data_IF_798107289404
#
_entry.id   IF_798107289404
#
_cell.length_a   1.000
_cell.length_b   1.000
_cell.length_c   1.000
_cell.angle_alpha   90.00
_cell.angle_beta   90.00
_cell.angle_gamma   90.00
#
_symmetry.space_group_name_H-M   'P 1'
#
loop_
_entity.id
_entity.type
_entity.pdbx_description
1 polymer ?
#
# COMPACT_ATOMS: atom_id res chain seq x y z
N UNK A 1 30.23 -19.09 -31.61
CA UNK A 1 28.98 -19.17 -31.04
C UNK A 1 28.39 -18.82 -29.31
N UNK A 2 29.16 -19.91 -28.93
CA UNK A 2 29.68 -19.68 -27.24
C UNK A 2 29.45 -18.20 -26.78
N UNK A 3 29.99 -17.13 -27.12
CA UNK A 3 29.76 -15.41 -26.46
C UNK A 3 28.36 -15.31 -26.28
N UNK A 4 27.88 -15.39 -27.48
CA UNK A 4 26.12 -15.24 -28.18
C UNK A 4 25.29 -15.23 -27.02
N UNK A 5 25.59 -17.09 -26.66
CA UNK A 5 24.52 -17.70 -25.68
C UNK A 5 25.03 -17.44 -24.57
N UNK A 6 26.20 -16.78 -23.77
CA UNK A 6 26.86 -16.67 -22.90
C UNK A 6 25.95 -14.76 -22.70
N UNK A 7 25.83 -14.13 -23.49
CA UNK A 7 25.26 -12.71 -23.00
C UNK A 7 23.58 -12.94 -23.44
N UNK A 8 22.94 -13.87 -24.01
CA UNK A 8 21.70 -14.00 -23.58
C UNK A 8 21.02 -14.55 -22.30
N UNK A 9 22.26 -15.28 -22.11
CA UNK A 9 21.96 -16.18 -20.40
C UNK A 9 21.81 -14.81 -19.19
N UNK A 10 23.11 -14.37 -19.56
CA UNK A 10 23.26 -13.28 -19.05
C UNK A 10 21.99 -12.37 -18.45
N UNK A 11 21.12 -11.98 -19.50
CA UNK A 11 20.40 -11.02 -19.77
C UNK A 11 18.87 -11.78 -19.18
N UNK A 12 18.93 -12.89 -19.22
CA UNK A 12 17.84 -14.01 -19.05
C UNK A 12 17.95 -13.84 -17.47
N UNK A 13 19.03 -14.46 -16.75
CA UNK A 13 19.35 -14.55 -15.38
C UNK A 13 19.35 -12.95 -14.68
N UNK A 14 19.33 -11.86 -15.26
CA UNK A 14 18.88 -10.34 -14.79
C UNK A 14 17.73 -10.13 -14.85
N UNK A 15 17.20 -10.48 -15.94
CA UNK A 15 15.37 -10.47 -16.15
C UNK A 15 15.09 -11.03 -14.86
N UNK A 16 15.16 -12.30 -14.59
CA UNK A 16 14.83 -13.58 -13.55
C UNK A 16 14.98 -12.75 -12.33
N UNK A 17 15.97 -12.53 -11.71
CA UNK A 17 16.67 -11.59 -10.46
C UNK A 17 15.75 -11.25 -10.40
N UNK A 18 15.52 -9.44 -11.36
CA UNK A 18 14.78 -8.33 -11.23
C UNK A 18 13.23 -8.46 -10.74
N UNK A 19 12.82 -9.68 -11.74
CA UNK A 19 11.14 -10.33 -11.41
C UNK A 19 11.02 -10.65 -9.92
N UNK A 20 11.94 -11.24 -9.51
CA UNK A 20 12.15 -12.36 -8.56
C UNK A 20 11.94 -11.23 -7.00
N UNK A 21 13.08 -10.04 -7.15
CA UNK A 21 12.96 -8.57 -6.12
C UNK A 21 11.57 -8.32 -5.86
N UNK A 22 11.32 -7.61 -7.52
CA UNK A 22 10.18 -7.19 -7.20
C UNK A 22 8.46 -7.78 -6.91
N UNK A 23 8.30 -9.23 -7.16
CA UNK A 23 7.62 -9.76 -6.43
C UNK A 23 7.49 -10.52 -5.40
N UNK A 24 9.26 -10.28 -4.69
CA UNK A 24 8.70 -9.88 -2.83
C UNK A 24 8.47 -8.85 -2.47
N UNK A 25 9.02 -7.50 -3.34
CA UNK A 25 8.56 -6.33 -2.82
C UNK A 25 7.05 -6.14 -2.06
N UNK A 26 6.46 -6.27 -4.15
CA UNK A 26 5.19 -6.38 -3.74
C UNK A 26 4.43 -7.67 -2.60
N UNK A 27 5.19 -8.54 -2.81
CA UNK A 27 4.01 -9.29 -1.53
C UNK A 27 4.50 -8.92 -0.61
N UNK A 28 5.12 -8.20 -0.14
CA UNK A 28 5.34 -7.74 1.41
C UNK A 28 4.47 -6.32 1.47
N UNK A 29 4.34 -5.55 0.39
CA UNK A 29 3.49 -4.68 0.26
C UNK A 29 1.76 -4.88 0.37
N UNK A 30 1.86 -5.90 -0.57
CA UNK A 30 0.06 -6.75 -0.43
C UNK A 30 -0.35 -7.57 0.91
N UNK A 31 0.72 -7.41 1.43
CA UNK A 31 0.28 -8.25 3.32
C UNK A 31 0.60 -6.99 4.06
N UNK A 32 0.56 -5.97 3.86
CA UNK A 32 0.40 -4.45 4.32
C UNK A 32 -1.00 -3.93 3.64
N UNK A 33 -1.34 -4.39 3.07
CA UNK A 33 -2.40 -3.55 2.71
C UNK A 33 -3.74 -4.27 2.82
N UNK A 34 -3.34 -5.82 2.77
CA UNK A 34 -4.43 -6.47 3.58
C UNK A 34 -4.65 -6.42 4.89
N UNK A 35 -3.52 -6.21 6.22
CA UNK A 35 -3.73 -5.45 7.23
C UNK A 35 -4.05 -4.62 7.48
N UNK A 36 -3.95 -3.16 6.49
CA UNK A 36 -4.78 -2.21 6.72
C UNK A 36 -5.98 -2.12 6.33
N UNK A 37 -6.26 -3.40 5.46
CA UNK A 37 -8.13 -3.30 5.55
C UNK A 37 -9.10 -3.55 6.12
N UNK A 38 -7.90 -4.86 7.36
CA UNK A 38 -8.29 -5.84 8.42
C UNK A 38 -8.82 -4.36 9.46
N UNK A 39 -7.80 -3.75 9.96
CA UNK A 39 -7.78 -2.68 10.79
C UNK A 39 -8.10 -1.29 9.94
N UNK A 40 -9.09 -0.68 9.51
CA UNK A 40 -9.18 0.76 8.67
C UNK A 40 -9.09 1.47 9.54
N UNK A 41 -9.00 1.62 10.80
CA UNK A 41 -9.22 2.72 12.12
C UNK A 41 -7.44 2.69 12.54
N UNK A 42 -6.82 1.58 12.60
CA UNK A 42 -5.22 2.27 12.91
C UNK A 42 -4.59 2.16 11.34
N UNK A 43 -5.02 1.43 10.21
CA UNK A 43 -4.72 1.89 9.39
C UNK A 43 -3.79 3.46 8.72
N UNK A 44 -3.01 3.64 8.46
CA UNK A 44 -2.33 4.88 9.01
C UNK A 44 -2.76 6.15 9.62
N UNK A 45 -1.58 6.10 10.40
CA UNK A 45 -1.65 6.60 11.60
C UNK A 45 -0.84 8.20 11.16
N UNK A 46 -1.47 9.00 10.00
CA UNK A 46 -0.09 9.94 9.90
C UNK A 46 0.18 10.98 11.43
N UNK A 47 0.76 11.19 11.18
CA UNK A 47 1.89 11.91 11.94
C UNK A 47 1.25 13.50 12.18
N UNK A 48 -0.05 13.93 13.12
CA UNK A 48 -0.90 14.96 13.26
C UNK A 48 -2.06 14.93 13.11
N UNK A 49 -2.80 13.69 12.32
CA UNK A 49 -4.60 13.57 12.44
C UNK A 49 -4.96 13.21 13.75
N UNK A 50 -5.87 14.02 14.08
CA UNK A 50 -6.33 13.51 15.24
C UNK A 50 -6.85 12.05 15.67
N UNK A 51 -6.62 11.41 16.69
CA UNK A 51 -7.31 10.00 17.17
C UNK A 51 -8.59 9.78 17.00
N UNK A 52 -9.33 8.96 15.83
CA UNK A 52 -10.32 8.56 16.10
C UNK A 52 -11.20 7.68 16.78
N UNK A 53 -9.91 7.00 17.17
CA UNK A 53 -10.14 5.66 18.26
C UNK A 53 -11.11 5.66 19.17
N UNK A 54 -11.60 6.96 19.61
CA UNK A 54 -12.69 7.34 20.95
C UNK A 54 -12.96 8.86 20.41
N UNK A 55 -14.16 8.93 20.66
CA UNK A 55 -14.79 10.19 20.61
C UNK A 55 -13.77 11.40 21.69
N UNK A 56 -13.83 10.94 22.69
CA UNK A 56 -12.16 11.74 23.87
C UNK A 56 -11.33 11.72 23.46
N UNK A 57 -10.97 11.09 22.88
CA UNK A 57 -9.17 11.30 21.83
C UNK A 57 -9.16 12.23 20.55
N UNK A 58 -10.66 12.40 19.94
CA UNK A 58 -11.10 12.80 19.09
C UNK A 58 -11.27 14.56 19.47
N UNK A 59 -12.03 14.50 20.52
CA UNK A 59 -11.97 15.68 21.32
C UNK A 59 -11.10 16.76 21.77
N UNK A 60 -9.92 15.40 22.25
CA UNK A 60 -8.38 15.94 23.28
C UNK A 60 -7.63 16.79 21.98
N UNK A 61 -7.63 16.11 21.10
CA UNK A 61 -6.14 16.26 19.55
C UNK A 61 -7.12 17.20 19.17
N UNK A 62 -8.27 17.38 19.05
CA UNK A 62 -8.91 19.24 18.05
C UNK A 62 -8.70 20.16 19.10
N UNK A 63 -9.01 19.66 20.46
CA UNK A 63 -8.61 21.19 21.11
C UNK A 63 -7.27 21.09 21.78
N UNK A 64 -6.61 20.22 21.07
CA UNK A 64 -4.92 20.54 21.76
C UNK A 64 -4.35 21.26 20.07
N UNK A 65 -5.47 20.69 19.43
CA UNK A 65 -5.02 21.47 17.73
C UNK A 65 -5.44 23.25 17.69
N UNK A 66 -6.36 23.12 18.22
CA UNK A 66 -6.87 24.76 18.46
C UNK A 66 -6.18 25.60 18.80
N UNK A 67 -5.67 24.86 20.63
CA UNK A 67 -5.12 25.53 21.61
C UNK A 67 -3.56 25.88 20.58
N UNK A 68 -2.83 25.56 19.83
CA UNK A 68 -1.47 25.77 18.93
C UNK A 68 -1.94 26.65 18.09
N UNK A 69 -2.80 26.88 16.76
CA UNK A 69 -3.16 27.42 15.93
C UNK A 69 -4.11 29.03 16.53
N UNK A 70 -3.41 29.22 18.23
CA UNK A 70 -3.98 30.38 18.26
C UNK A 70 -4.14 32.08 17.73
N UNK A 71 -4.44 31.93 16.27
CA UNK A 71 -5.14 33.34 16.03
C UNK A 71 -6.70 33.46 15.49
N UNK A 72 -7.38 33.61 16.11
CA UNK A 72 -8.89 34.05 15.51
C UNK A 72 -9.54 33.02 15.32
N UNK A 73 -10.58 32.74 16.19
CA UNK A 73 -12.01 32.67 16.95
C UNK A 73 -12.50 31.99 17.74
N UNK A 74 -12.77 32.29 18.52
CA UNK A 74 -13.18 31.25 19.98
C UNK A 74 -14.71 30.76 19.31
N UNK A 75 -14.86 30.00 18.00
CA UNK A 75 -16.33 29.06 18.26
C UNK A 75 -16.14 27.92 18.68
N UNK A 76 -16.03 27.90 20.07
CA UNK A 76 -16.13 26.46 20.54
C UNK A 76 -17.31 25.73 19.84
N UNK A 77 -17.14 24.60 18.73
CA UNK A 77 -18.21 24.19 18.43
C UNK A 77 -18.44 23.26 19.35
N UNK A 78 -20.33 23.40 19.92
CA UNK A 78 -21.47 22.55 20.66
C UNK A 78 -20.83 20.86 20.58
N UNK A 79 -20.98 20.31 22.12
CA UNK A 79 -20.88 19.15 21.76
C UNK A 79 -21.60 18.63 20.80
N UNK A 80 -22.72 18.63 20.53
CA UNK A 80 -23.72 18.02 19.41
C UNK A 80 -22.78 18.31 18.08
N UNK A 81 -22.32 19.46 17.84
CA UNK A 81 -21.82 19.78 16.40
C UNK A 81 -20.05 18.44 16.84
N UNK A 82 -19.35 18.59 17.65
CA UNK A 82 -18.42 17.33 17.58
C UNK A 82 -18.25 16.38 17.34
N UNK A 83 -19.39 16.12 17.77
CA UNK A 83 -20.12 14.46 17.60
C UNK A 83 -20.34 14.19 16.05
N UNK A 84 -21.17 15.31 15.27
CA UNK A 84 -21.35 15.32 14.00
C UNK A 84 -20.15 15.12 13.31
N UNK A 85 -19.25 16.04 13.44
CA UNK A 85 -17.73 15.73 12.89
C UNK A 85 -17.15 14.89 13.52
N UNK A 86 -17.19 14.11 14.64
CA UNK A 86 -16.17 12.83 14.97
C UNK A 86 -16.91 11.96 13.97
N UNK A 87 -18.38 11.61 13.27
CA UNK A 87 -18.65 10.61 12.76
C UNK A 87 -18.44 10.93 11.23
N UNK A 88 -18.62 12.29 10.77
CA UNK A 88 -18.44 12.49 9.51
C UNK A 88 -16.79 11.93 9.55
N UNK A 89 -15.83 12.54 10.20
CA UNK A 89 -14.53 12.10 10.35
C UNK A 89 -14.11 10.74 9.88
N UNK A 90 -14.80 10.00 10.30
CA UNK A 90 -14.94 8.62 10.50
C UNK A 90 -15.48 7.92 9.43
N UNK A 91 -16.49 8.60 8.95
CA UNK A 91 -16.97 7.70 7.58
C UNK A 91 -15.81 8.12 6.27
N UNK A 92 -15.13 9.32 6.59
CA UNK A 92 -14.23 9.75 5.63
C UNK A 92 -13.06 8.91 5.69
N UNK A 93 -12.29 8.73 6.86
CA UNK A 93 -11.07 7.83 7.04
C UNK A 93 -11.98 6.44 6.43
N UNK A 94 -12.44 6.36 6.78
CA UNK A 94 -13.20 4.79 6.35
C UNK A 94 -13.15 4.36 5.01
N UNK A 95 -13.77 5.48 4.37
CA UNK A 95 -13.67 5.47 2.72
C UNK A 95 -12.56 5.77 2.22
N UNK A 96 -11.33 6.56 2.48
CA UNK A 96 -10.27 6.81 2.14
C UNK A 96 -9.60 5.42 2.50
N UNK A 97 -9.38 4.97 3.54
CA UNK A 97 -8.88 3.70 3.59
C UNK A 97 -9.30 2.51 2.39
N UNK A 98 -10.38 2.50 2.69
CA UNK A 98 -11.00 1.53 1.47
C UNK A 98 -10.77 1.82 -0.05
N UNK A 99 -10.81 3.63 -0.35
CA UNK A 99 -10.04 3.48 -1.80
C UNK A 99 -8.46 3.08 -1.87
N UNK A 100 -7.63 3.51 -0.90
CA UNK A 100 -6.39 3.48 -0.78
C UNK A 100 -6.41 1.56 -1.06
N UNK A 101 -6.92 0.94 -0.02
CA UNK A 101 -6.61 -0.38 0.05
C UNK A 101 -6.99 -0.95 -1.57
N UNK A 102 -8.43 -0.83 -2.17
CA UNK A 102 -8.76 -1.32 -3.11
C UNK A 102 -7.84 -0.87 -4.34
N UNK A 103 -7.31 0.81 -4.44
CA UNK A 103 -5.93 0.73 -5.69
C UNK A 103 -4.76 0.11 -5.45
N UNK A 104 -4.07 0.29 -4.09
CA UNK A 104 -3.26 -0.82 -4.08
C UNK A 104 -3.07 -1.98 -3.87
N UNK A 105 -3.72 -3.01 -3.58
CA UNK A 105 -4.31 -4.08 -3.98
C UNK A 105 -4.62 -4.56 -5.68
N UNK A 106 -5.21 -3.66 -6.07
CA UNK A 106 -5.60 -3.41 -7.36
C UNK A 106 -4.17 -3.87 -8.32
N UNK A 107 -2.96 -2.30 -7.76
CA UNK A 107 -1.67 -2.38 -8.73
C UNK A 107 -0.58 -3.62 -8.43
N UNK A 108 -0.94 -4.20 -6.64
CA UNK A 108 -0.08 -5.13 -6.80
C UNK A 108 -0.51 -6.43 -7.29
N UNK A 109 -1.63 -6.51 -7.01
CA UNK A 109 -2.07 -7.67 -8.28
C UNK A 109 -1.94 -7.98 -9.37
N UNK A 110 -1.50 -6.41 -10.25
CA UNK A 110 -1.09 -6.16 -11.44
C UNK A 110 0.21 -6.59 -11.57
N UNK A 111 0.63 -6.38 -10.71
CA UNK A 111 2.05 -6.41 -10.91
C UNK A 111 2.72 -8.22 -10.76
N UNK A 112 2.15 -8.50 -9.47
CA UNK A 112 2.28 -9.86 -9.23
C UNK A 112 1.84 -10.40 -10.82
N UNK A 113 0.94 -10.62 -11.41
CA UNK A 113 0.43 -11.04 -12.39
C UNK A 113 1.73 -11.03 -13.86
N UNK A 114 2.02 -9.84 -13.87
CA UNK A 114 3.03 -9.64 -14.76
C UNK A 114 4.52 -10.00 -14.36
N UNK A 115 5.02 -9.87 -13.21
CA UNK A 115 5.87 -11.05 -12.20
C UNK A 115 5.67 -12.66 -12.48
N UNK A 116 4.63 -13.10 -12.53
CA UNK A 116 4.44 -14.41 -13.16
C UNK A 116 4.60 -14.65 -14.20
N UNK A 117 3.84 -14.06 -15.61
CA UNK A 117 3.87 -13.88 -17.09
C UNK A 117 5.32 -13.93 -17.07
N UNK A 118 6.25 -13.05 -17.04
CA UNK A 118 7.61 -12.87 -17.09
C UNK A 118 8.46 -13.91 -16.59
N UNK A 119 8.34 -14.88 -15.47
CA UNK A 119 8.90 -15.74 -14.49
C UNK A 119 8.31 -16.87 -15.56
N UNK A 120 6.96 -17.16 -16.28
CA UNK A 120 6.45 -18.59 -16.53
C UNK A 120 7.31 -18.72 -18.10
N UNK A 121 7.25 -17.25 -18.43
CA UNK A 121 7.84 -17.15 -20.12
C UNK A 121 9.56 -17.91 -20.34
N UNK A 122 10.30 -16.81 -19.03
CA UNK A 122 11.18 -17.16 -18.82
C UNK A 122 11.58 -18.92 -18.79
N UNK A 123 11.17 -19.59 -17.69
CA UNK A 123 10.94 -20.83 -17.26
C UNK A 123 10.81 -21.61 -18.03
N UNK A 124 9.89 -21.03 -19.15
CA UNK A 124 9.43 -22.19 -20.86
C UNK A 124 10.67 -21.87 -21.65
N UNK A 125 11.04 -20.99 -21.67
CA UNK A 125 12.35 -20.60 -22.41
C UNK A 125 13.52 -21.45 -22.21
N UNK A 126 13.76 -21.81 -20.73
CA UNK A 126 15.24 -22.17 -20.37
C UNK A 126 14.91 -23.47 -20.28
N UNK A 127 14.08 -24.17 -20.09
CA UNK A 127 13.38 -25.15 -20.79
C UNK A 127 13.62 -25.73 -22.05
N UNK A 128 13.11 -25.00 -22.78
CA UNK A 128 13.21 -25.20 -24.55
C UNK A 128 14.50 -24.91 -24.85
N UNK A 129 15.52 -24.31 -24.42
CA UNK A 129 17.18 -24.19 -24.74
C UNK A 129 17.55 -25.26 -24.24
N UNK A 130 16.93 -25.84 -22.51
CA UNK A 130 18.16 -27.18 -21.82
C UNK A 130 17.81 -28.49 -22.92
N UNK A 131 16.78 -28.16 -23.77
CA UNK A 131 16.03 -29.83 -24.60
C UNK A 131 17.09 -29.37 -25.42
N UNK A 132 17.14 -28.29 -26.33
CA UNK A 132 18.23 -28.09 -27.72
C UNK A 132 19.59 -28.46 -27.23
N UNK A 133 20.17 -28.44 -26.54
CA UNK A 133 21.33 -28.53 -26.18
C UNK A 133 22.25 -30.19 -25.87
N UNK A 134 20.75 -30.82 -25.23
CA UNK A 134 20.89 -32.23 -24.33
C UNK A 134 20.26 -33.56 -25.60
#
# INVERSE_FOLDING_TARGET
MEKQNKIVQLYGYSVCLVTVITFLISMAALVGTLFDLSDPLHSGRFNGSPSLASFENYKMDVLKSQKEDKQESAYVPDDQTLHAMYEAAKADRIQQVRLNAHRQLTVNALLILVCIALFTTHWRWMRKVAREEA
#
